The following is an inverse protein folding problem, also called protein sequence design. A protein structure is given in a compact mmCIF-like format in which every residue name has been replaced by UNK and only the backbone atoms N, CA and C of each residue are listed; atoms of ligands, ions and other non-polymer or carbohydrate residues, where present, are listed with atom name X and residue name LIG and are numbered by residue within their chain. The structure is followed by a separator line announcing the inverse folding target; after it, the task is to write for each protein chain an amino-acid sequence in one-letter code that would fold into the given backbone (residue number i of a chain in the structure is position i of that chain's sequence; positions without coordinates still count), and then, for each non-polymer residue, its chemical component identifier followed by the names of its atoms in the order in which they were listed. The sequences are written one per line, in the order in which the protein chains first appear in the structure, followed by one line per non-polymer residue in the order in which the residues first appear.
data_IF_681007190155
#
_entry.id   IF_681007190155
#
_cell.length_a   1.000
_cell.length_b   1.000
_cell.length_c   1.000
_cell.angle_alpha   90.00
_cell.angle_beta   90.00
_cell.angle_gamma   90.00
#
_symmetry.space_group_name_H-M   'P 1'
#
loop_
_entity.id
_entity.type
_entity.pdbx_description
1 polymer ?
#
# COMPACT_ATOMS: atom_id res chain seq x y z
N UNK A 1 27.72 11.40 17.21
CA UNK A 1 28.73 10.62 17.25
C UNK A 1 28.50 9.16 16.21
N UNK A 2 29.80 8.69 15.24
CA UNK A 2 29.67 7.75 14.91
C UNK A 2 30.55 6.59 15.76
N UNK A 3 29.46 5.62 16.24
CA UNK A 3 30.25 4.55 16.85
C UNK A 3 31.83 3.78 16.11
N UNK A 4 32.68 3.43 16.68
CA UNK A 4 33.64 2.61 16.44
C UNK A 4 32.97 1.33 15.66
N UNK A 5 33.92 0.72 14.52
CA UNK A 5 33.77 -0.29 14.21
C UNK A 5 34.87 -1.35 14.07
N UNK A 6 34.62 -2.81 14.65
CA UNK A 6 36.01 -3.64 14.55
C UNK A 6 35.82 -3.90 13.28
N UNK A 7 37.48 -4.41 12.85
CA UNK A 7 37.92 -4.96 11.57
C UNK A 7 37.91 -6.25 11.96
N UNK A 8 37.83 -7.13 11.08
CA UNK A 8 38.00 -8.99 10.57
C UNK A 8 39.03 -8.77 10.44
N UNK A 9 39.51 -9.76 11.24
CA UNK A 9 41.08 -10.70 10.97
C UNK A 9 40.97 -11.52 9.84
N UNK A 10 40.03 -12.43 9.78
CA UNK A 10 40.03 -13.49 9.03
C UNK A 10 38.76 -13.54 8.82
N UNK A 11 38.40 -14.68 7.72
CA UNK A 11 36.34 -15.26 7.50
C UNK A 11 36.34 -16.12 8.39
N UNK A 12 36.49 -16.23 9.67
CA UNK A 12 36.06 -17.24 10.48
C UNK A 12 35.50 -15.51 11.91
N UNK A 13 36.23 -14.98 12.36
CA UNK A 13 36.06 -14.53 13.25
C UNK A 13 35.14 -12.90 12.47
N UNK A 14 33.85 -13.19 13.07
CA UNK A 14 33.09 -11.78 12.64
C UNK A 14 33.25 -10.84 14.09
N UNK A 15 34.06 -10.02 14.50
CA UNK A 15 33.79 -9.32 15.53
C UNK A 15 32.46 -8.23 16.15
N UNK A 16 32.16 -8.37 17.25
CA UNK A 16 31.20 -7.57 17.30
C UNK A 16 31.43 -6.89 18.68
N UNK A 17 31.14 -5.33 18.72
CA UNK A 17 31.67 -4.48 19.82
C UNK A 17 29.90 -3.90 20.32
N UNK A 18 29.71 -3.90 21.70
CA UNK A 18 28.72 -3.66 22.71
C UNK A 18 28.82 -2.33 23.19
N UNK A 19 27.90 -1.73 22.57
CA UNK A 19 28.15 -0.45 23.47
C UNK A 19 26.63 0.00 24.56
N UNK A 20 26.39 0.80 25.49
CA UNK A 20 25.42 1.21 26.15
C UNK A 20 25.35 2.73 26.13
N UNK A 21 23.82 3.11 25.98
CA UNK A 21 24.21 4.48 26.22
C UNK A 21 25.22 5.67 25.85
N UNK A 22 25.75 5.13 24.56
CA UNK A 22 26.91 5.87 23.62
C UNK A 22 27.93 5.21 24.05
N UNK A 23 28.45 4.44 25.33
CA UNK A 23 30.04 3.99 25.42
C UNK A 23 30.37 2.88 25.51
N UNK A 24 31.43 2.40 24.56
CA UNK A 24 31.68 1.34 24.22
C UNK A 24 31.89 0.17 25.38
N UNK A 25 31.01 -0.74 25.12
CA UNK A 25 31.47 -2.13 26.48
C UNK A 25 32.82 -2.78 26.62
N UNK A 26 32.20 -3.44 25.73
CA UNK A 26 33.67 -5.06 25.20
C UNK A 26 32.98 -5.15 23.49
N UNK A 27 34.60 -5.28 23.17
CA UNK A 27 34.34 -6.09 21.68
C UNK A 27 34.68 -7.80 21.94
N UNK A 28 34.17 -8.43 21.11
CA UNK A 28 34.01 -10.08 21.34
C UNK A 28 34.36 -10.84 19.89
N UNK A 29 34.83 -11.82 19.67
CA UNK A 29 35.19 -12.44 18.65
C UNK A 29 33.92 -13.20 17.76
N UNK A 30 32.73 -13.11 17.97
CA UNK A 30 31.56 -13.51 17.38
C UNK A 30 30.24 -12.87 18.09
N UNK A 31 29.32 -12.92 17.42
CA UNK A 31 28.03 -12.25 17.46
C UNK A 31 27.51 -13.80 18.58
N UNK A 32 28.10 -15.05 18.67
CA UNK A 32 27.55 -15.90 19.52
C UNK A 32 28.26 -15.69 21.23
N UNK A 33 29.71 -15.05 20.82
CA UNK A 33 30.31 -14.76 22.49
C UNK A 33 29.67 -13.33 22.87
N UNK A 34 29.76 -12.41 21.96
CA UNK A 34 28.79 -11.08 22.56
C UNK A 34 27.39 -11.81 23.06
N UNK A 35 26.44 -12.13 22.48
CA UNK A 35 25.48 -12.70 22.90
C UNK A 35 25.32 -13.30 24.54
N UNK A 36 26.00 -14.38 24.50
CA UNK A 36 26.09 -14.82 25.60
C UNK A 36 26.32 -14.09 26.59
N UNK A 37 27.74 -13.14 26.48
CA UNK A 37 27.78 -12.26 27.68
C UNK A 37 27.27 -11.43 27.93
N UNK A 38 26.36 -10.68 26.81
CA UNK A 38 25.05 -9.74 27.01
C UNK A 38 24.00 -10.52 28.23
N UNK A 39 23.87 -11.64 27.90
CA UNK A 39 23.05 -12.23 28.34
C UNK A 39 23.44 -11.66 30.22
N UNK A 40 24.56 -12.29 30.42
CA UNK A 40 25.32 -12.86 31.71
C UNK A 40 25.53 -10.90 32.13
N UNK A 41 25.57 -9.98 31.33
CA UNK A 41 25.82 -8.95 32.06
C UNK A 41 24.59 -8.07 32.07
N UNK A 42 23.82 -8.12 31.42
CA UNK A 42 22.31 -7.32 31.02
C UNK A 42 21.78 -7.76 32.35
N UNK A 43 21.66 -9.31 33.05
CA UNK A 43 20.80 -10.54 33.52
C UNK A 43 19.36 -10.55 32.63
N UNK A 44 19.49 -10.41 31.19
CA UNK A 44 18.20 -11.04 30.37
C UNK A 44 18.06 -12.50 30.91
N UNK A 45 16.42 -12.65 30.12
CA UNK A 45 16.37 -14.57 30.87
C UNK A 45 16.80 -15.55 29.71
N UNK A 46 17.03 -14.64 28.44
CA UNK A 46 17.50 -15.79 27.23
C UNK A 46 19.49 -15.49 26.17
N UNK A 47 19.38 -15.54 25.94
CA UNK A 47 20.30 -15.20 24.82
C UNK A 47 19.75 -14.56 23.95
N UNK A 48 20.35 -13.16 23.99
CA UNK A 48 19.86 -12.18 23.04
C UNK A 48 20.43 -11.94 21.54
N UNK A 49 20.57 -13.16 20.91
CA UNK A 49 21.27 -13.14 19.80
C UNK A 49 20.38 -12.41 18.67
N UNK A 50 19.56 -12.66 18.31
CA UNK A 50 18.58 -11.91 17.51
C UNK A 50 18.90 -10.35 17.63
N UNK A 51 18.81 -9.79 18.50
CA UNK A 51 19.04 -8.31 19.24
C UNK A 51 20.63 -8.09 18.65
N UNK A 52 21.20 -8.63 19.09
CA UNK A 52 22.94 -8.35 18.64
C UNK A 52 22.92 -8.40 17.10
N UNK A 53 22.44 -9.99 16.51
CA UNK A 53 22.04 -9.92 15.18
C UNK A 53 21.68 -8.53 14.10
N UNK A 54 20.39 -8.43 14.56
CA UNK A 54 19.53 -6.84 14.17
C UNK A 54 20.59 -5.96 14.20
N UNK A 55 20.90 -5.54 15.50
CA UNK A 55 21.44 -4.42 15.58
C UNK A 55 23.27 -4.23 14.97
N UNK A 56 24.06 -5.84 14.51
CA UNK A 56 25.03 -5.03 13.63
C UNK A 56 24.61 -4.94 12.01
N UNK A 57 23.80 -6.00 12.10
CA UNK A 57 23.29 -5.50 10.77
C UNK A 57 22.10 -4.38 10.14
N UNK A 58 21.07 -3.96 10.85
CA UNK A 58 19.86 -3.10 10.62
C UNK A 58 20.35 -2.06 10.98
N UNK A 59 21.53 -2.26 12.55
CA UNK A 59 21.67 -0.74 13.24
C UNK A 59 20.41 -0.44 14.40
N UNK A 60 19.73 -1.42 14.43
CA UNK A 60 18.53 -1.61 15.71
C UNK A 60 19.63 -1.43 17.19
N UNK A 61 18.78 -0.52 18.21
CA UNK A 61 19.36 -0.38 19.27
C UNK A 61 18.60 -1.18 20.19
N UNK A 62 18.57 -1.94 21.03
CA UNK A 62 18.26 -2.89 22.02
C UNK A 62 18.14 -1.91 23.29
N UNK A 63 17.09 -2.14 23.90
CA UNK A 63 16.66 -1.17 25.38
C UNK A 63 16.43 -2.22 26.26
N UNK A 64 16.98 -2.40 27.28
CA UNK A 64 16.62 -3.34 28.54
C UNK A 64 17.27 -2.81 29.83
N UNK A 65 16.13 -3.38 30.56
CA UNK A 65 16.51 -2.55 32.35
C UNK A 65 17.07 -1.14 32.63
N UNK A 66 16.31 -0.10 31.83
CA UNK A 66 16.85 1.09 31.47
C UNK A 66 18.31 1.59 31.01
N UNK A 67 18.68 0.44 29.85
CA UNK A 67 20.03 0.77 29.46
C UNK A 67 19.55 0.63 27.66
N UNK A 68 20.16 1.76 26.80
CA UNK A 68 19.91 1.68 24.94
C UNK A 68 21.48 0.20 25.04
N UNK A 69 21.02 -0.59 24.64
CA UNK A 69 22.33 -1.32 23.75
C UNK A 69 22.43 -0.86 22.20
N UNK A 70 23.80 -0.62 21.55
CA UNK A 70 24.13 -0.13 20.55
C UNK A 70 25.27 -1.42 19.95
N UNK A 71 24.93 -2.07 18.74
CA UNK A 71 26.07 -2.99 18.32
C UNK A 71 26.86 -2.88 16.83
N UNK A 72 28.07 -2.55 16.61
CA UNK A 72 29.00 -2.60 15.02
C UNK A 72 29.55 -3.95 15.53
N UNK A 73 29.84 -3.71 13.91
CA UNK A 73 30.64 -4.89 13.13
C UNK A 73 31.51 -4.76 12.08
N UNK A 74 32.29 -5.65 11.80
CA UNK A 74 33.50 -5.04 10.33
C UNK A 74 32.38 -4.53 9.35
N UNK A 75 32.59 -3.80 8.76
CA UNK A 75 31.38 -3.22 7.92
C UNK A 75 31.62 -4.26 6.08
N UNK A 76 32.34 -4.64 6.04
CA UNK A 76 32.54 -5.63 5.33
C UNK A 76 31.96 -6.64 5.33
N UNK A 77 31.90 -7.52 6.21
CA UNK A 77 31.02 -8.36 7.00
C UNK A 77 29.69 -8.30 7.16
N UNK A 78 29.33 -6.89 7.50
CA UNK A 78 28.24 -6.29 7.29
C UNK A 78 26.90 -6.21 6.04
N UNK A 79 28.21 -5.50 5.16
CA UNK A 79 27.55 -5.40 3.38
C UNK A 79 27.21 -6.99 2.49
N UNK A 80 28.33 -7.90 3.03
CA UNK A 80 28.38 -9.06 2.55
C UNK A 80 26.96 -9.80 3.07
N UNK A 81 26.81 -9.80 4.09
CA UNK A 81 25.74 -10.05 4.61
C UNK A 81 24.27 -9.76 4.39
N UNK A 82 24.27 -8.27 4.26
CA UNK A 82 22.85 -7.35 3.57
C UNK A 82 23.63 -8.01 2.25
N UNK A 83 24.15 -8.09 1.71
CA UNK A 83 24.45 -8.78 -0.43
C UNK A 83 23.34 -9.92 -0.09
N UNK A 84 24.09 -11.35 0.53
CA UNK A 84 23.24 -12.46 1.11
C UNK A 84 21.66 -12.51 1.41
N UNK A 85 21.21 -11.14 1.87
CA UNK A 85 20.29 -11.54 2.33
C UNK A 85 19.45 -10.48 0.61
N UNK A 86 19.49 -9.46 -0.12
CA UNK A 86 19.54 -9.20 -1.04
C UNK A 86 19.27 -7.69 -0.81
N UNK A 87 19.77 -7.29 0.15
CA UNK A 87 20.03 -5.74 0.58
C UNK A 87 21.36 -5.14 0.25
N UNK A 88 21.15 -4.10 -0.87
CA UNK A 88 22.21 -3.80 -1.33
C UNK A 88 22.64 -2.94 -0.38
N UNK A 89 24.06 -2.58 -0.60
CA UNK A 89 24.68 -1.60 0.61
C UNK A 89 25.83 -0.82 -0.23
N UNK A 90 25.05 0.14 -0.80
CA UNK A 90 25.53 1.52 -0.38
C UNK A 90 25.15 2.45 0.02
N UNK A 91 25.57 3.26 0.99
CA UNK A 91 25.20 4.43 1.50
C UNK A 91 24.32 5.69 0.83
N UNK A 92 23.18 5.08 0.74
CA UNK A 92 22.20 5.88 0.04
C UNK A 92 20.85 5.69 0.68
N UNK A 93 20.95 5.02 1.72
CA UNK A 93 19.46 4.28 2.14
C UNK A 93 18.97 5.81 2.57
N UNK A 94 18.34 6.75 2.59
CA UNK A 94 17.58 7.91 2.52
C UNK A 94 17.29 7.96 1.39
N UNK A 95 15.90 6.68 0.98
CA UNK A 95 15.13 6.40 0.03
C UNK A 95 14.64 8.07 0.40
N UNK A 96 15.15 8.84 -0.86
CA UNK A 96 14.60 10.02 -1.02
C UNK A 96 13.00 10.47 -1.14
N UNK A 97 12.12 11.23 -0.30
CA UNK A 97 10.71 11.13 -0.39
C UNK A 97 10.66 11.05 -1.90
N UNK A 98 9.70 10.56 -2.77
CA UNK A 98 9.41 10.42 -4.00
C UNK A 98 8.24 11.62 -3.48
N UNK A 99 7.04 11.71 -3.25
CA UNK A 99 5.84 11.53 -2.82
C UNK A 99 4.90 10.67 -2.55
N UNK A 100 5.88 9.76 -3.02
CA UNK A 100 4.82 8.30 -2.74
C UNK A 100 5.14 7.28 -1.82
N UNK A 101 4.42 6.93 -0.96
CA UNK A 101 4.31 5.78 0.69
C UNK A 101 3.98 4.71 0.42
N UNK A 102 4.61 3.47 0.79
CA UNK A 102 4.21 2.46 1.26
C UNK A 102 4.11 2.12 2.65
N UNK A 103 2.41 2.48 3.47
CA UNK A 103 1.97 2.02 4.51
C UNK A 103 2.43 0.47 4.68
N UNK A 104 2.44 0.19 5.96
CA UNK A 104 2.88 -1.07 6.04
C UNK A 104 1.93 -1.67 6.87
N UNK A 105 1.05 -2.45 6.95
CA UNK A 105 -0.41 -3.09 7.44
C UNK A 105 0.34 -4.37 8.55
N UNK A 106 0.39 -4.41 9.66
CA UNK A 106 0.45 -5.83 10.22
C UNK A 106 -1.02 -5.95 10.97
N UNK A 107 -1.88 -7.18 10.51
CA UNK A 107 -3.19 -7.41 10.45
C UNK A 107 -2.65 -7.49 12.00
N UNK A 108 -1.89 -7.97 12.92
CA UNK A 108 -1.88 -8.50 14.24
C UNK A 108 -2.08 -7.33 15.37
N UNK A 109 -1.90 -6.58 14.64
CA UNK A 109 -1.27 -5.11 15.38
C UNK A 109 -2.60 -4.50 15.25
N UNK A 110 -3.18 -4.03 13.92
CA UNK A 110 -4.35 -3.21 13.50
C UNK A 110 -4.89 -4.12 12.47
N UNK A 111 -6.22 -4.25 13.09
CA UNK A 111 -6.98 -5.01 12.46
C UNK A 111 -7.55 -3.73 10.88
N UNK A 112 -7.06 -4.12 9.64
CA UNK A 112 -7.14 -3.70 8.69
C UNK A 112 -8.15 -3.87 8.14
N UNK A 113 -8.87 -4.95 8.24
CA UNK A 113 -9.97 -5.94 7.75
C UNK A 113 -11.64 -5.27 8.42
N UNK A 114 -10.92 -4.87 9.25
CA UNK A 114 -12.45 -4.52 10.43
C UNK A 114 -12.35 -2.72 9.99
N UNK A 115 -11.51 -2.01 9.71
CA UNK A 115 -11.35 -0.52 9.08
C UNK A 115 -12.00 -0.70 7.91
N UNK A 116 -11.72 -1.13 6.50
CA UNK A 116 -11.91 -1.12 5.68
C UNK A 116 -13.50 -1.87 5.25
N UNK A 117 -13.91 -2.62 6.07
CA UNK A 117 -15.03 -3.31 6.08
C UNK A 117 -15.99 -2.52 6.72
N UNK A 118 -16.13 -1.60 7.73
CA UNK A 118 -16.51 -0.27 8.30
C UNK A 118 -16.82 1.13 7.23
N UNK A 119 -16.12 1.04 6.51
CA UNK A 119 -16.33 1.90 5.38
C UNK A 119 -15.65 3.84 5.84
N UNK A 120 -14.79 3.28 7.13
CA UNK A 120 -14.05 4.48 7.26
C UNK A 120 -13.09 5.10 6.14
N UNK A 121 -13.22 6.00 6.25
CA UNK A 121 -12.10 6.18 4.90
C UNK A 121 -10.98 7.30 5.46
N UNK A 122 -10.90 7.72 6.49
CA UNK A 122 -10.32 8.62 7.51
C UNK A 122 -9.27 7.62 8.42
N UNK A 123 -8.27 7.29 8.72
CA UNK A 123 -7.52 7.42 9.59
C UNK A 123 -5.81 7.97 10.21
N UNK A 124 -5.38 7.45 10.97
CA UNK A 124 -3.74 7.81 11.43
C UNK A 124 -2.99 6.85 11.27
N UNK A 125 -2.16 7.17 10.68
CA UNK A 125 -1.72 5.84 10.25
C UNK A 125 0.18 5.99 11.13
N UNK A 126 0.78 5.06 11.69
CA UNK A 126 1.85 5.04 12.63
C UNK A 126 3.08 5.02 11.44
N UNK A 127 3.88 5.83 11.27
CA UNK A 127 5.18 6.02 10.37
C UNK A 127 6.41 5.95 11.11
N UNK A 128 7.63 5.75 10.50
CA UNK A 128 8.48 5.71 10.78
C UNK A 128 9.44 6.66 11.80
N UNK A 129 10.14 6.91 12.45
CA UNK A 129 10.76 8.42 13.07
C UNK A 129 11.79 8.81 12.19
N UNK A 130 12.14 8.40 10.76
CA UNK A 130 13.13 8.82 9.80
C UNK A 130 11.96 9.49 9.12
N UNK A 131 10.91 8.96 8.95
CA UNK A 131 10.37 9.99 8.01
C UNK A 131 9.15 10.70 8.36
N UNK A 132 9.57 11.40 9.30
CA UNK A 132 8.13 12.45 9.91
C UNK A 132 8.38 13.50 9.91
N UNK A 133 9.70 14.09 8.84
CA UNK A 133 9.98 15.17 7.99
C UNK A 133 9.84 15.25 7.02
N UNK A 134 9.51 14.32 6.43
CA UNK A 134 9.70 13.60 4.76
C UNK A 134 8.46 13.53 3.81
N UNK A 135 7.06 14.19 5.07
CA UNK A 135 5.96 13.94 4.31
C UNK A 135 4.58 15.04 4.12
N UNK A 136 4.54 15.15 2.63
CA UNK A 136 3.86 16.03 2.14
C UNK A 136 2.18 16.03 2.08
N UNK A 137 1.41 17.11 2.61
CA UNK A 137 0.19 17.01 1.57
C UNK A 137 -0.23 17.16 0.71
N UNK A 138 -1.24 15.72 0.54
CA UNK A 138 -0.77 15.15 -0.90
C UNK A 138 -0.14 14.40 -1.77
N UNK A 139 0.53 13.76 -0.47
CA UNK A 139 1.31 12.52 -1.03
C UNK A 139 1.10 11.35 -1.11
N UNK A 140 1.07 10.62 -2.21
CA UNK A 140 0.05 9.28 -2.25
C UNK A 140 0.76 8.33 -1.73
N UNK A 141 -0.20 6.91 -1.86
CA UNK A 141 0.54 5.95 -1.55
C UNK A 141 -0.39 4.81 -1.22
N UNK A 142 -0.19 3.69 -0.80
CA UNK A 142 -0.83 2.10 -0.47
C UNK A 142 -0.52 1.53 0.75
N UNK A 143 -1.51 0.77 1.03
CA UNK A 143 -1.71 0.06 2.32
C UNK A 143 -1.18 -0.97 1.75
N UNK A 144 -0.08 -1.91 2.30
CA UNK A 144 0.28 -3.30 2.55
C UNK A 144 0.29 -3.52 3.88
N UNK A 145 -0.39 -5.27 3.06
CA UNK A 145 -0.63 -6.43 4.35
C UNK A 145 0.70 -7.01 3.96
N UNK A 146 1.54 -7.34 5.07
CA UNK A 146 2.46 -8.95 5.23
C UNK A 146 2.04 -9.63 5.21
N UNK A 147 2.57 -11.01 5.44
CA UNK A 147 2.27 -12.35 6.25
C UNK A 147 1.33 -12.28 7.35
N UNK A 148 -0.40 -12.54 7.27
CA UNK A 148 -0.93 -12.50 8.33
C UNK A 148 -0.51 -13.68 9.46
N UNK A 149 -0.37 -13.21 10.40
CA UNK A 149 0.03 -14.06 11.62
C UNK A 149 -0.85 -14.03 12.78
N UNK A 150 -2.11 -13.48 12.38
CA UNK A 150 -3.23 -13.65 13.65
C UNK A 150 -3.57 -14.71 13.99
N UNK A 151 -3.60 -15.35 15.40
CA UNK A 151 -3.94 -16.64 16.24
C UNK A 151 -5.84 -16.72 15.50
N UNK A 152 -5.95 -18.08 15.76
CA UNK A 152 -7.03 -18.26 15.56
C UNK A 152 -8.84 -17.40 16.40
N UNK A 153 -7.84 -17.07 17.57
CA UNK A 153 -8.91 -16.37 18.64
C UNK A 153 -9.38 -14.79 17.95
N UNK A 154 -7.64 -14.43 17.50
CA UNK A 154 -8.31 -12.92 16.90
C UNK A 154 -8.76 -12.68 15.47
N UNK A 155 -8.75 -14.13 14.74
CA UNK A 155 -9.51 -13.72 13.55
C UNK A 155 -10.98 -14.26 13.89
N UNK A 156 -11.27 -14.49 15.05
CA UNK A 156 -12.88 -14.91 15.36
C UNK A 156 -13.52 -15.25 14.37
N UNK A 157 -13.70 -16.37 13.33
CA UNK A 157 -14.42 -16.92 12.40
C UNK A 157 -13.65 -16.07 10.79
N UNK A 158 -12.53 -15.08 11.08
CA UNK A 158 -12.18 -14.74 9.98
C UNK A 158 -10.94 -15.55 9.14
N UNK A 159 -10.86 -14.74 7.60
CA UNK A 159 -10.20 -15.83 7.23
C UNK A 159 -9.07 -14.93 7.16
N UNK A 160 -7.68 -15.46 7.15
CA UNK A 160 -6.10 -14.77 7.31
C UNK A 160 -5.89 -14.07 6.08
N UNK A 161 -6.03 -12.71 6.23
CA UNK A 161 -5.48 -11.69 5.01
C UNK A 161 -4.14 -12.42 4.10
N UNK A 162 -3.75 -12.49 3.16
CA UNK A 162 -3.06 -12.84 2.03
C UNK A 162 -2.12 -11.25 1.51
N UNK A 163 -0.89 -11.63 1.42
CA UNK A 163 0.26 -10.50 1.45
C UNK A 163 -0.35 -9.98 0.38
N UNK A 164 -0.74 -8.58 0.27
CA UNK A 164 -0.78 -7.78 -0.94
C UNK A 164 -0.99 -6.05 -0.60
N UNK A 165 -1.44 -5.46 -1.48
CA UNK A 165 -2.22 -4.05 -1.25
C UNK A 165 -3.77 -4.23 -1.59
N UNK A 166 -3.88 -3.53 -0.03
CA UNK A 166 -5.43 -3.25 0.34
C UNK A 166 -5.91 -2.25 0.26
N UNK A 167 -5.31 -1.15 -0.02
CA UNK A 167 -5.73 0.29 -0.26
C UNK A 167 -4.95 0.98 -0.69
N UNK A 168 -5.53 2.39 -1.48
CA UNK A 168 -4.79 3.33 -2.07
C UNK A 168 -5.31 4.69 -1.59
N UNK A 169 -4.31 5.34 -1.07
CA UNK A 169 -4.24 6.29 0.47
C UNK A 169 -3.91 8.21 -0.36
N UNK A 170 -3.94 9.43 0.45
CA UNK A 170 -3.78 9.99 0.30
C UNK A 170 -3.07 10.38 1.36
N UNK A 171 -2.35 11.64 2.24
CA UNK A 171 -1.55 12.03 2.79
C UNK A 171 -2.49 13.20 3.46
N UNK A 172 -3.31 13.60 4.22
CA UNK A 172 -3.97 14.98 4.37
C UNK A 172 -3.72 15.63 5.34
N UNK A 173 -2.51 15.61 6.28
CA UNK A 173 -2.02 16.10 7.29
C UNK A 173 -0.28 15.98 7.29
N UNK A 174 0.32 16.87 8.28
CA UNK A 174 1.64 16.44 8.90
C UNK A 174 1.46 15.71 9.49
N UNK A 175 2.58 15.04 9.92
CA UNK A 175 3.04 13.87 11.10
C UNK A 175 3.15 14.55 12.24
N UNK A 176 2.40 13.86 13.31
CA UNK A 176 2.52 14.80 14.61
C UNK A 176 2.74 13.22 15.54
N UNK A 177 3.45 13.47 16.57
CA UNK A 177 3.74 12.62 17.50
C UNK A 177 2.32 12.45 18.79
N UNK A 178 2.08 11.07 18.67
CA UNK A 178 0.19 10.64 19.34
C UNK A 178 -0.05 9.72 19.85
N UNK A 179 -0.17 9.40 20.74
CA UNK A 179 -0.67 8.12 21.16
C UNK A 179 -2.43 7.77 20.61
N UNK A 180 -3.08 6.45 20.31
CA UNK A 180 -4.19 6.71 19.52
C UNK A 180 -4.73 6.22 20.51
N UNK A 181 -6.14 6.72 20.68
CA UNK A 181 -7.53 6.76 21.18
C UNK A 181 -8.81 6.31 20.71
N UNK A 182 -8.43 5.81 18.76
CA UNK A 182 -9.19 4.66 18.37
C UNK A 182 -9.29 3.55 18.89
N UNK A 183 -10.30 3.00 19.68
CA UNK A 183 -10.76 1.55 20.46
C UNK A 183 -11.09 0.82 19.79
N UNK A 184 -11.14 0.58 18.49
CA UNK A 184 -11.95 -0.13 17.36
C UNK A 184 -10.96 -1.45 16.40
N UNK A 185 -9.58 -0.70 16.21
CA UNK A 185 -9.11 -1.73 15.14
C UNK A 185 -7.61 -1.93 15.79
N UNK A 186 -7.45 -2.18 17.10
CA UNK A 186 -6.21 -2.47 17.45
C UNK A 186 -6.13 -3.62 18.50
N UNK A 187 -5.54 -4.65 18.58
CA UNK A 187 -5.25 -6.21 18.90
C UNK A 187 -5.26 -5.45 20.02
N UNK A 188 -3.61 -5.19 20.53
CA UNK A 188 -2.99 -4.87 21.56
C UNK A 188 -3.06 -3.58 21.98
N UNK A 189 -3.81 -3.50 23.44
CA UNK A 189 -4.10 -1.71 24.27
C UNK A 189 -2.66 -1.52 24.68
N UNK A 190 -1.85 -2.37 24.81
CA UNK A 190 -0.12 -1.70 25.37
C UNK A 190 0.46 -0.73 24.42
N UNK A 191 0.27 -1.32 22.97
CA UNK A 191 1.01 -0.61 21.94
C UNK A 191 0.62 0.76 21.40
N UNK A 192 -1.04 0.61 22.10
CA UNK A 192 -2.16 2.01 21.51
C UNK A 192 -1.38 3.13 22.16
N UNK A 193 -1.31 3.03 23.51
CA UNK A 193 -0.77 4.09 24.20
C UNK A 193 0.68 5.13 24.58
N UNK A 194 1.48 4.08 23.59
CA UNK A 194 2.98 4.29 23.22
C UNK A 194 2.65 5.62 22.49
N UNK A 195 3.06 6.77 23.16
CA UNK A 195 3.20 7.71 21.57
C UNK A 195 4.10 7.73 20.15
N UNK A 196 3.81 7.69 19.22
CA UNK A 196 4.52 7.55 17.98
C UNK A 196 4.16 8.79 16.91
N UNK A 197 4.96 8.90 16.25
CA UNK A 197 4.57 9.89 14.84
C UNK A 197 3.53 9.49 13.90
N UNK A 198 2.69 9.30 13.98
CA UNK A 198 1.63 9.60 13.14
C UNK A 198 1.03 10.27 12.04
N UNK A 199 0.50 9.95 10.82
CA UNK A 199 0.49 10.70 10.00
C UNK A 199 -1.41 10.91 9.54
N UNK A 200 -1.94 11.87 9.21
CA UNK A 200 -3.57 11.89 8.98
C UNK A 200 -3.42 11.20 7.24
N UNK A 201 -4.25 10.33 7.23
CA UNK A 201 -4.72 9.87 5.50
C UNK A 201 -5.74 9.68 5.92
N UNK A 202 -5.99 9.86 4.27
CA UNK A 202 -7.56 9.40 3.36
C UNK A 202 -8.07 8.14 2.73
N UNK A 203 -8.64 7.09 2.55
CA UNK A 203 -8.60 6.27 2.07
C UNK A 203 -9.23 6.72 0.81
N UNK A 204 -8.60 6.00 -0.35
CA UNK A 204 -9.14 6.89 -1.96
C UNK A 204 -9.56 5.39 -2.66
N UNK A 205 -9.12 4.35 -2.24
CA UNK A 205 -9.55 3.06 -3.00
C UNK A 205 -9.42 1.89 -1.96
N UNK A 206 -10.48 1.05 -1.48
CA UNK A 206 -10.28 0.04 -0.72
C UNK A 206 -10.53 -1.03 -1.82
N UNK A 207 -9.99 -1.93 -1.68
CA UNK A 207 -9.43 -3.18 -2.39
C UNK A 207 -9.29 -4.33 -1.33
N UNK A 208 -10.16 -4.01 -0.35
CA UNK A 208 -10.31 -5.75 0.58
C UNK A 208 -10.96 -6.93 -0.05
N UNK A 209 -12.23 -6.57 -0.77
CA UNK A 209 -12.44 -7.55 -1.36
C UNK A 209 -11.40 -7.89 -2.88
N UNK A 210 -10.90 -7.37 -3.62
CA UNK A 210 -9.96 -7.51 -4.26
C UNK A 210 -8.70 -6.92 -4.21
N UNK A 211 -7.79 -7.36 -3.12
CA UNK A 211 -6.29 -7.06 -3.07
C UNK A 211 -5.48 -6.76 -4.31
N UNK A 212 -4.36 -6.32 -4.87
CA UNK A 212 -3.17 -6.50 -5.59
C UNK A 212 -2.65 -7.31 -4.43
N UNK A 213 -2.04 -8.83 -5.12
CA UNK A 213 -1.33 -9.78 -4.30
C UNK A 213 -0.18 -9.75 -4.40
N UNK A 214 0.72 -9.86 -3.80
CA UNK A 214 1.86 -9.63 -3.76
C UNK A 214 2.72 -10.59 -4.85
N UNK A 215 2.41 -11.95 -5.09
CA UNK A 215 2.66 -13.18 -6.19
C UNK A 215 2.63 -12.15 -7.27
N UNK A 216 0.93 -11.70 -7.85
CA UNK A 216 0.40 -10.59 -8.86
C UNK A 216 1.82 -9.81 -9.28
N UNK A 217 2.27 -9.07 -8.03
CA UNK A 217 3.06 -8.13 -8.44
C UNK A 217 4.57 -8.88 -9.11
N UNK A 218 5.04 -9.72 -8.66
CA UNK A 218 6.30 -10.99 -8.77
C UNK A 218 6.09 -10.74 -9.84
N UNK A 219 4.78 -11.96 -10.28
CA UNK A 219 4.89 -12.37 -12.09
C UNK A 219 5.15 -11.69 -12.80
N UNK A 220 4.30 -10.63 -12.90
CA UNK A 220 4.33 -8.76 -13.87
C UNK A 220 5.77 -8.66 -14.01
N UNK A 221 6.35 -8.71 -12.89
CA UNK A 221 7.99 -7.97 -12.96
C UNK A 221 7.14 -6.52 -12.73
N UNK A 222 6.59 -6.14 -11.97
CA UNK A 222 6.28 -4.61 -11.80
C UNK A 222 6.95 -3.83 -11.27
N UNK A 223 7.19 -4.47 -9.90
CA UNK A 223 7.82 -3.74 -9.04
C UNK A 223 9.50 -3.45 -9.03
N UNK A 224 9.81 -1.90 -8.91
CA UNK A 224 10.73 -1.49 -9.23
C UNK A 224 11.53 -1.43 -8.10
N UNK A 225 10.84 -1.32 -7.02
CA UNK A 225 11.00 -0.97 -5.16
C UNK A 225 10.93 -3.03 -4.91
N UNK A 226 12.29 -3.00 -4.74
CA UNK A 226 12.65 -4.22 -3.83
C UNK A 226 11.93 -4.21 -2.91
N UNK A 227 11.88 -3.82 -2.35
CA UNK A 227 10.83 -3.60 -0.30
C UNK A 227 9.74 -3.80 -0.14
N UNK A 228 8.92 -3.28 -1.69
CA UNK A 228 7.58 -3.75 -1.37
C UNK A 228 7.27 -5.47 -1.61
N UNK A 229 7.82 -6.32 -2.29
CA UNK A 229 7.95 -7.15 -2.31
C UNK A 229 8.82 -8.41 -1.06
N UNK A 230 10.18 -7.74 -0.61
CA UNK A 230 11.05 -8.80 -0.18
C UNK A 230 11.13 -8.58 1.46
N UNK A 231 9.71 -7.67 1.77
CA UNK A 231 9.58 -7.51 3.14
C UNK A 231 10.37 -6.21 3.82
N UNK A 232 9.86 -5.24 4.52
CA UNK A 232 10.45 -4.75 5.01
C UNK A 232 9.71 -4.46 6.68
N UNK A 233 10.96 -4.12 7.34
CA UNK A 233 10.62 -3.81 9.04
C UNK A 233 10.83 -2.24 8.87
N UNK A 234 9.72 -2.15 8.79
CA UNK A 234 9.16 -0.52 9.33
C UNK A 234 7.58 -0.47 8.72
N UNK A 235 7.12 0.91 9.50
CA UNK A 235 5.59 1.08 9.26
C UNK A 235 5.57 2.21 7.63
N UNK A 236 6.50 2.76 7.27
CA UNK A 236 6.31 3.41 5.74
C UNK A 236 7.76 3.40 5.74
N UNK A 237 7.94 3.17 4.25
CA UNK A 237 8.76 3.35 3.18
C UNK A 237 8.48 4.45 1.69
N UNK A 238 9.26 4.99 1.56
CA UNK A 238 9.11 5.98 0.04
C UNK A 238 9.26 5.01 -1.09
N UNK A 239 8.24 4.91 -1.69
CA UNK A 239 8.00 3.80 -2.62
C UNK A 239 7.96 4.56 -3.91
N UNK A 240 8.93 4.05 -4.89
CA UNK A 240 8.99 4.74 -6.22
C UNK A 240 7.41 4.56 -6.89
N UNK A 241 7.68 5.99 -7.66
CA UNK A 241 6.88 6.79 -9.01
C UNK A 241 6.26 5.32 -9.88
N UNK A 242 7.27 5.10 -10.54
CA UNK A 242 6.96 3.92 -11.69
C UNK A 242 6.10 3.08 -10.96
N UNK A 243 6.56 2.59 -9.72
CA UNK A 243 5.84 1.12 -8.75
C UNK A 243 4.56 1.63 -9.24
N UNK A 244 4.26 2.80 -8.50
CA UNK A 244 2.63 3.41 -7.89
C UNK A 244 1.96 3.54 -9.21
N UNK A 245 2.73 4.08 -9.83
CA UNK A 245 1.83 3.99 -11.54
C UNK A 245 1.69 2.79 -12.03
N UNK A 246 2.44 1.89 -11.81
CA UNK A 246 2.33 0.52 -12.49
C UNK A 246 1.32 -0.11 -11.31
N UNK A 247 1.01 -0.10 -9.94
CA UNK A 247 -0.37 -0.58 -9.01
C UNK A 247 -1.30 0.08 -9.72
N UNK A 248 -1.58 1.31 -10.39
CA UNK A 248 -2.48 2.04 -10.59
C UNK A 248 -2.93 1.60 -11.86
N UNK A 249 -2.24 1.55 -12.62
CA UNK A 249 -1.93 0.65 -14.05
C UNK A 249 -2.51 -0.98 -13.81
N UNK A 250 -2.46 -1.97 -12.39
CA UNK A 250 -3.03 -2.86 -12.05
C UNK A 250 -4.49 -2.61 -12.39
N UNK A 251 -4.84 -1.72 -11.00
CA UNK A 251 -6.49 -1.25 -10.45
C UNK A 251 -7.05 -1.26 -11.82
N UNK A 252 -6.45 0.34 -12.46
CA UNK A 252 -7.39 0.21 -13.46
C UNK A 252 -7.62 -0.47 -14.68
N UNK A 253 -6.77 -1.32 -14.84
CA UNK A 253 -6.83 -3.08 -15.60
C UNK A 253 -7.66 -3.66 -14.89
N UNK A 254 -7.75 -3.57 -13.53
CA UNK A 254 -9.05 -4.52 -13.18
C UNK A 254 -10.33 -4.19 -13.12
N UNK A 255 -10.56 -3.19 -12.90
CA UNK A 255 -11.40 -2.58 -13.49
C UNK A 255 -11.80 -2.79 -14.68
N UNK A 256 -10.79 -2.30 -15.77
CA UNK A 256 -11.33 -2.62 -16.85
C UNK A 256 -11.55 -3.99 -17.36
N UNK A 257 -10.95 -5.11 -16.53
CA UNK A 257 -10.87 -6.27 -16.78
C UNK A 257 -12.02 -6.83 -15.92
N UNK A 258 -12.44 -6.57 -15.03
CA UNK A 258 -13.73 -6.42 -14.63
C UNK A 258 -14.87 -6.29 -15.55
N UNK A 259 -14.78 -5.30 -16.40
CA UNK A 259 -15.16 -4.96 -17.92
C UNK A 259 -14.76 -5.83 -19.18
N UNK A 260 -13.68 -6.51 -18.88
CA UNK A 260 -13.01 -7.18 -19.83
C UNK A 260 -12.98 -8.82 -19.43
N UNK A 261 -13.45 -9.48 -18.83
CA UNK A 261 -13.35 -10.68 -18.18
C UNK A 261 -14.65 -11.52 -19.08
N UNK A 262 -15.66 -10.70 -19.51
CA UNK A 262 -16.39 -11.59 -21.04
C UNK A 262 -14.96 -11.76 -22.29
N UNK A 263 -13.86 -11.63 -22.16
CA UNK A 263 -13.13 -11.70 -23.53
C UNK A 263 -11.52 -11.88 -23.19
N UNK A 264 -10.99 -12.96 -23.33
CA UNK A 264 -9.64 -13.57 -23.18
C UNK A 264 -8.66 -12.66 -24.34
N UNK A 265 -7.05 -12.58 -23.52
CA UNK A 265 -6.15 -11.90 -23.97
C UNK A 265 -5.70 -12.35 -25.24
N UNK A 266 -4.64 -11.02 -25.64
CA UNK A 266 -3.39 -11.23 -26.22
C UNK A 266 -2.74 -9.59 -26.60
N UNK A 267 -1.49 -9.56 -25.77
CA UNK A 267 -0.62 -7.62 -25.86
C UNK A 267 -0.14 -7.37 -27.79
N UNK A 268 0.19 -6.31 -27.67
CA UNK A 268 1.34 -5.05 -26.97
C UNK A 268 1.29 -3.69 -27.99
N UNK A 269 2.12 -2.89 -26.99
CA UNK A 269 3.16 -1.80 -27.32
C UNK A 269 3.15 -0.67 -27.69
N UNK A 270 2.08 0.58 -27.26
CA UNK A 270 2.33 1.77 -27.14
C UNK A 270 2.22 2.95 -26.25
N UNK A 271 2.63 2.84 -25.74
CA UNK A 271 2.57 4.06 -24.57
C UNK A 271 1.72 5.80 -25.26
N UNK A 272 0.63 5.94 -24.59
CA UNK A 272 0.14 7.17 -24.43
C UNK A 272 -0.52 7.37 -23.72
N UNK A 273 0.13 8.97 -23.02
CA UNK A 273 -0.10 9.25 -21.91
C UNK A 273 -1.76 10.16 -22.31
N UNK A 274 -2.55 9.46 -20.76
CA UNK A 274 -4.02 10.31 -20.83
C UNK A 274 -3.80 10.51 -19.30
N UNK A 275 -3.83 11.75 -18.51
CA UNK A 275 -4.62 12.06 -17.61
C UNK A 275 -6.36 12.34 -17.00
N UNK A 276 -6.39 11.33 -16.14
CA UNK A 276 -7.76 10.87 -15.88
C UNK A 276 -7.52 11.62 -14.20
N UNK A 277 -8.74 12.31 -14.11
CA UNK A 277 -9.09 12.90 -12.81
C UNK A 277 -10.13 12.08 -12.16
N UNK A 278 -9.89 11.14 -11.82
CA UNK A 278 -11.15 9.85 -10.70
C UNK A 278 -11.76 11.22 -10.04
N UNK A 279 -12.57 11.38 -10.66
CA UNK A 279 -14.36 11.39 -9.78
C UNK A 279 -15.07 10.14 -9.70
N UNK A 280 -15.08 9.79 -7.57
CA UNK A 280 -15.65 8.69 -7.09
C UNK A 280 -17.20 8.37 -7.63
N UNK A 281 -17.29 7.25 -7.86
CA UNK A 281 -18.57 7.09 -8.48
C UNK A 281 -19.93 6.46 -7.54
N UNK A 282 -20.63 7.01 -7.31
CA UNK A 282 -21.58 6.55 -6.63
C UNK A 282 -22.74 5.21 -6.67
N UNK A 283 -22.30 4.22 -6.51
CA UNK A 283 -23.09 2.92 -6.76
C UNK A 283 -24.69 3.32 -6.60
N UNK A 284 -25.10 4.03 -5.38
CA UNK A 284 -26.80 4.22 -5.47
C UNK A 284 -27.38 5.24 -6.20
N UNK A 285 -26.29 5.94 -6.82
CA UNK A 285 -26.78 6.78 -8.50
C UNK A 285 -26.91 6.05 -9.67
N UNK A 286 -26.01 4.90 -10.05
CA UNK A 286 -25.84 3.99 -10.60
C UNK A 286 -27.19 3.17 -10.63
N UNK A 287 -27.50 2.83 -9.78
CA UNK A 287 -28.31 1.61 -9.31
C UNK A 287 -30.06 2.68 -9.65
N UNK A 288 -30.17 3.33 -8.99
CA UNK A 288 -31.55 4.42 -9.61
C UNK A 288 -31.79 4.80 -10.80
N UNK A 289 -30.18 4.99 -11.22
CA UNK A 289 -30.01 5.14 -13.06
C UNK A 289 -30.86 3.54 -14.10
N UNK A 290 -30.16 2.70 -13.22
CA UNK A 290 -30.49 1.58 -14.10
C UNK A 290 -32.24 1.25 -13.62
N UNK A 291 -32.49 1.51 -12.60
CA UNK A 291 -34.00 1.38 -12.18
C UNK A 291 -35.06 2.51 -13.12
N UNK A 292 -34.54 3.43 -13.54
CA UNK A 292 -35.24 3.84 -13.86
C UNK A 292 -35.32 4.03 -15.55
N UNK A 293 -34.19 3.42 -16.01
CA UNK A 293 -33.51 4.18 -17.44
C UNK A 293 -34.08 2.27 -18.22
N UNK A 294 -33.74 1.41 -17.17
CA UNK A 294 -33.18 -0.21 -18.08
C UNK A 294 -31.83 -0.28 -18.32
N UNK A 295 -31.97 -1.54 -18.56
CA UNK A 295 -29.96 -2.12 -18.84
C UNK A 295 -30.44 -1.56 -20.76
N UNK A 296 -31.21 -1.10 -21.11
CA UNK A 296 -30.71 -1.00 -22.97
C UNK A 296 -29.47 0.60 -22.99
N UNK A 297 -28.60 0.52 -23.66
CA UNK A 297 -27.85 1.43 -24.15
C UNK A 297 -28.63 2.83 -24.77
N UNK A 298 -28.43 4.05 -24.38
CA UNK A 298 -29.24 4.67 -24.84
C UNK A 298 -28.79 5.66 -25.95
N UNK A 299 -27.89 5.18 -26.48
CA UNK A 299 -27.10 5.79 -27.84
C UNK A 299 -27.59 4.55 -29.13
N UNK A 300 -27.09 3.54 -29.35
CA UNK A 300 -27.07 2.58 -29.96
C UNK A 300 -28.60 1.37 -29.76
N UNK A 301 -29.48 1.62 -28.91
CA UNK A 301 -30.34 0.58 -27.95
C UNK A 301 -29.69 -0.61 -27.73
N UNK A 302 -28.77 -1.41 -27.78
CA UNK A 302 -28.17 -2.43 -27.67
C UNK A 302 -28.36 -2.54 -26.19
N UNK A 303 -28.56 -4.19 -26.33
CA UNK A 303 -29.20 -4.41 -24.66
C UNK A 303 -28.36 -5.71 -24.34
N UNK A 304 -27.78 -6.19 -23.53
CA UNK A 304 -26.92 -7.53 -23.40
C UNK A 304 -27.65 -8.71 -22.76
N UNK A 305 -28.60 -8.20 -22.01
CA UNK A 305 -29.71 -9.86 -21.17
C UNK A 305 -30.30 -9.90 -22.91
N UNK A 306 -31.16 -8.97 -23.64
CA UNK A 306 -31.86 -9.32 -24.76
C UNK A 306 -30.77 -10.24 -25.84
N UNK A 307 -29.52 -9.32 -25.87
CA UNK A 307 -29.17 -9.97 -26.93
C UNK A 307 -28.28 -11.31 -26.52
N UNK A 308 -27.63 -11.40 -25.09
CA UNK A 308 -26.53 -12.50 -24.52
C UNK A 308 -27.54 -13.45 -23.57
N UNK A 309 -28.58 -13.15 -23.62
CA UNK A 309 -29.23 -13.70 -22.15
C UNK A 309 -29.00 -13.82 -20.65
N UNK A 310 -29.03 -14.51 -20.04
CA UNK A 310 -28.71 -14.20 -18.44
C UNK A 310 -27.21 -14.06 -18.66
N UNK A 311 -26.40 -14.08 -19.08
CA UNK A 311 -24.77 -13.61 -18.86
C UNK A 311 -24.88 -12.20 -18.73
N UNK A 312 -26.03 -11.31 -19.76
CA UNK A 312 -25.80 -10.27 -19.80
C UNK A 312 -26.76 -9.13 -19.15
N UNK A 313 -27.36 -10.03 -17.76
CA UNK A 313 -28.24 -9.35 -16.95
C UNK A 313 -27.40 -8.30 -16.20
N UNK A 314 -28.08 -7.67 -15.82
CA UNK A 314 -27.91 -6.13 -15.21
C UNK A 314 -26.37 -4.96 -15.66
N UNK A 315 -25.76 -5.97 -16.87
CA UNK A 315 -24.36 -5.52 -17.54
C UNK A 315 -24.62 -4.59 -18.27
N UNK A 316 -24.63 -2.79 -18.06
CA UNK A 316 -24.73 -1.58 -18.43
C UNK A 316 -23.71 -0.78 -17.80
N UNK A 317 -23.10 0.25 -18.57
CA UNK A 317 -22.93 1.44 -17.89
C UNK A 317 -23.13 2.36 -17.60
N UNK A 318 -23.17 2.96 -17.10
CA UNK A 318 -23.67 4.13 -16.42
C UNK A 318 -22.71 6.23 -16.79
N UNK A 319 -23.16 6.92 -17.99
CA UNK A 319 -22.27 8.15 -18.09
C UNK A 319 -22.55 9.47 -17.74
N UNK A 320 -21.98 9.90 -16.79
CA UNK A 320 -22.05 11.26 -16.68
C UNK A 320 -22.30 12.01 -17.77
N UNK A 321 -23.61 13.07 -17.78
CA UNK A 321 -23.87 13.99 -18.41
C UNK A 321 -23.27 15.54 -18.40
N UNK A 322 -23.01 15.47 -17.38
CA UNK A 322 -21.87 16.75 -16.81
C UNK A 322 -20.34 16.13 -16.44
N UNK A 323 -19.75 17.04 -17.50
CA UNK A 323 -18.43 16.55 -17.11
C UNK A 323 -18.25 17.26 -15.58
N UNK A 324 -17.52 16.12 -14.74
CA UNK A 324 -17.33 16.47 -13.30
C UNK A 324 -16.24 17.67 -12.94
N UNK A 325 -15.23 17.60 -13.99
CA UNK A 325 -14.28 18.44 -13.71
C UNK A 325 -14.14 19.90 -13.91
N UNK A 326 -15.45 20.13 -14.41
CA UNK A 326 -15.97 22.03 -14.38
C UNK A 326 -16.58 21.99 -12.77
N UNK A 327 -16.89 21.22 -12.11
CA UNK A 327 -17.45 21.83 -10.60
C UNK A 327 -16.51 21.32 -9.38
N UNK A 328 -15.68 22.51 -9.03
CA UNK A 328 -14.55 22.42 -7.97
C UNK A 328 -14.81 22.23 -6.85
N UNK A 329 -16.16 21.84 -6.35
CA UNK A 329 -16.90 21.60 -5.56
C UNK A 329 -17.57 20.13 -5.37
N UNK A 330 -18.11 19.59 -4.23
CA UNK A 330 -19.10 18.29 -3.54
C UNK A 330 -20.21 18.43 -4.38
N UNK A 331 -20.19 17.81 -5.73
CA UNK A 331 -21.84 17.80 -6.42
C UNK A 331 -22.35 16.52 -6.10
N UNK A 332 -24.05 17.16 -5.80
CA UNK A 332 -25.04 15.93 -5.46
C UNK A 332 -25.38 15.33 -7.01
N UNK A 333 -25.28 14.26 -7.54
CA UNK A 333 -25.13 13.47 -8.71
C UNK A 333 -26.89 13.38 -8.53
N UNK A 334 -27.27 14.00 -9.00
CA UNK A 334 -28.98 13.23 -9.56
C UNK A 334 -28.83 12.16 -10.48
N UNK A 335 -29.30 11.02 -10.23
CA UNK A 335 -29.42 9.60 -10.63
C UNK A 335 -30.19 10.03 -11.99
N UNK A 336 -31.02 10.62 -12.07
CA UNK A 336 -31.96 10.64 -13.38
C UNK A 336 -31.58 11.72 -14.35
N UNK A 337 -30.69 12.90 -14.20
CA UNK A 337 -30.77 14.31 -14.95
C UNK A 337 -29.64 14.04 -15.04
N UNK A 338 -28.48 13.26 -14.78
CA UNK A 338 -27.09 13.27 -14.74
C UNK A 338 -26.30 12.35 -14.98
N UNK A 339 -27.15 11.25 -15.39
CA UNK A 339 -26.67 9.72 -15.20
C UNK A 339 -27.40 9.06 -16.56
N UNK A 340 -26.85 8.37 -17.71
CA UNK A 340 -27.59 7.57 -18.65
C UNK A 340 -26.88 6.36 -18.65
N UNK A 341 -27.35 5.22 -19.27
CA UNK A 341 -27.12 4.13 -19.39
C UNK A 341 -26.14 3.75 -20.67
N UNK A 342 -25.26 3.59 -20.62
CA UNK A 342 -24.64 3.47 -22.52
C UNK A 342 -24.07 2.30 -22.26
N UNK A 343 -23.68 1.78 -23.41
CA UNK A 343 -22.74 0.50 -23.58
C UNK A 343 -21.38 0.55 -23.74
N UNK A 344 -20.50 -0.66 -22.95
CA UNK A 344 -19.06 0.13 -23.08
C UNK A 344 -18.49 0.40 -24.17
N UNK A 345 -18.97 0.18 -25.69
CA UNK A 345 -18.76 0.71 -26.61
C UNK A 345 -18.89 1.85 -26.68
N UNK A 346 -20.12 2.37 -26.40
CA UNK A 346 -20.52 3.51 -26.83
C UNK A 346 -19.96 4.69 -25.41
N UNK A 347 -19.66 4.26 -24.28
CA UNK A 347 -19.16 4.84 -23.26
C UNK A 347 -17.66 5.31 -23.94
N UNK A 348 -17.02 4.37 -24.30
CA UNK A 348 -15.42 4.44 -24.78
C UNK A 348 -15.40 5.68 -25.69
N UNK A 349 -16.62 5.36 -26.74
CA UNK A 349 -16.49 6.44 -28.14
C UNK A 349 -17.18 7.84 -27.41
N UNK A 350 -17.93 8.32 -26.21
CA UNK A 350 -18.18 9.76 -25.55
C UNK A 350 -16.97 10.19 -25.23
N UNK A 351 -15.98 9.50 -24.73
CA UNK A 351 -14.65 9.51 -24.60
C UNK A 351 -13.60 9.64 -25.37
N UNK A 352 -13.67 9.48 -26.36
CA UNK A 352 -12.44 9.86 -27.07
C UNK A 352 -12.21 11.48 -27.54
N UNK A 353 -12.93 12.24 -27.45
CA UNK A 353 -12.23 13.93 -26.78
C UNK A 353 -13.08 14.22 -25.30
N UNK A 354 -12.29 15.23 -25.24
CA UNK A 354 -12.37 16.44 -24.27
C UNK A 354 -12.57 17.99 -24.42
N UNK A 355 -13.75 18.12 -23.96
CA UNK A 355 -14.87 17.62 -23.74
C UNK A 355 -15.68 15.92 -24.39
N UNK A 356 -16.19 14.99 -23.83
CA UNK A 356 -16.86 14.07 -23.80
C UNK A 356 -17.52 14.53 -24.93
N UNK A 357 -18.21 13.92 -25.87
CA UNK A 357 -19.50 14.11 -27.20
C UNK A 357 -20.62 13.78 -26.12
N UNK A 358 -21.82 14.47 -26.41
CA UNK A 358 -23.04 14.89 -26.22
C UNK A 358 -23.55 13.14 -26.34
N UNK A 359 -24.70 12.75 -26.28
CA UNK A 359 -25.31 11.63 -26.20
C UNK A 359 -25.67 11.53 -27.95
N UNK A 360 -26.43 12.92 -28.02
CA UNK A 360 -26.86 13.24 -29.10
C UNK A 360 -26.07 13.51 -30.59
N UNK A 361 -24.68 13.86 -30.00
CA UNK A 361 -23.34 13.73 -31.51
C UNK A 361 -22.76 12.37 -31.45
N UNK A 362 -22.71 11.40 -30.64
CA UNK A 362 -22.80 10.47 -30.53
C UNK A 362 -23.54 9.18 -31.76
N UNK A 363 -25.10 9.53 -30.95
CA UNK A 363 -25.84 8.94 -31.90
C UNK A 363 -26.02 9.16 -33.77
N UNK A 364 -25.12 10.60 -33.91
CA UNK A 364 -25.23 10.89 -35.32
C UNK A 364 -24.11 10.34 -36.21
N UNK A 365 -23.25 9.98 -34.89
CA UNK A 365 -22.29 9.10 -36.15
C UNK A 365 -22.35 7.69 -36.36
N UNK A 366 -23.64 6.96 -35.51
CA UNK A 366 -24.14 5.77 -35.30
C UNK A 366 -24.56 5.55 -37.40
N UNK A 367 -23.68 4.91 -37.75
CA UNK A 367 -24.25 4.38 -39.37
C UNK A 367 -25.13 3.35 -39.14
N UNK A 368 -25.32 2.37 -37.75
CA UNK A 368 -26.38 1.22 -38.22
C UNK A 368 -28.03 1.57 -38.15
N UNK A 369 -28.09 1.53 -39.48
CA UNK A 369 -29.24 1.16 -39.77
C UNK A 369 -30.38 -0.19 -38.88
#
# INVERSE_FOLDING_TARGET
MALRQPIAVNKVEKPVIIFKNGSELKEFSSIQTASKWLKEYSGYKYIPYKQVENGIFFGETWSYNGGTYAFTTDENIRLAKLEELGIETENKNKIEPTGFWTFICNPKKWAIDDFLMSGETFDTFSIRDSDRDSFVIGDLGIVRVGKDNRTIKQLNGKQKLDAGVYAIVEVIGKPKLMATDKKGYWYEENDRQKARYRVPIKYTHNLYEEPILLDTLNELNVTHDKYLIGGFQGSTIPLNEATYDDIINILDNMYTTQEITNSTILKEGATKKVSVNVYERNPVARRKCIEHYGCSCVICDFNFEKTYGKLGKDFIHVHHLKELHTIGEEYEVDPITDLRPVCPNCHAMLHKRQPAYSIKELKGFLTIK
#
